data_IF_003746260634
#
_entry.id   IF_003746260634
#
_cell.length_a   1.000
_cell.length_b   1.000
_cell.length_c   1.000
_cell.angle_alpha   90.00
_cell.angle_beta   90.00
_cell.angle_gamma   90.00
#
_symmetry.space_group_name_H-M   'P 1'
#
loop_
_entity.id
_entity.type
_entity.pdbx_description
1 polymer ?
#
# COMPACT_ATOMS: atom_id res chain seq x y z
N UNK A 1 -5.32 2.12 -26.00
CA UNK A 1 -5.23 2.14 -24.97
C UNK A 1 -4.13 0.64 -24.32
N UNK A 2 -4.14 1.18 -23.15
CA UNK A 2 -3.11 0.17 -22.19
C UNK A 2 -3.52 -1.61 -22.45
N UNK A 3 -4.78 -1.73 -22.14
CA UNK A 3 -4.89 -2.85 -22.72
C UNK A 3 -4.81 -3.42 -24.37
N UNK A 4 -5.08 -2.44 -25.04
CA UNK A 4 -4.77 -2.68 -26.35
C UNK A 4 -3.43 -2.62 -26.84
N UNK A 5 -2.23 -2.39 -26.15
CA UNK A 5 -0.92 -2.33 -26.32
C UNK A 5 -0.29 -3.51 -25.89
N UNK A 6 -0.71 -4.00 -24.13
CA UNK A 6 0.24 -4.77 -23.50
C UNK A 6 -0.89 -5.99 -23.65
N UNK A 7 -2.17 -5.99 -23.77
CA UNK A 7 -3.05 -7.07 -23.11
C UNK A 7 -3.68 -7.74 -24.70
N UNK A 8 -3.05 -8.15 -26.00
CA UNK A 8 -4.03 -8.40 -26.80
C UNK A 8 -5.10 -9.63 -26.71
N UNK A 9 -4.79 -10.08 -25.94
CA UNK A 9 -5.53 -11.71 -25.70
C UNK A 9 -7.19 -10.82 -24.81
N UNK A 10 -7.07 -9.69 -24.62
CA UNK A 10 -7.86 -8.97 -23.67
C UNK A 10 -7.76 -7.39 -23.79
N UNK A 11 -8.35 -6.90 -24.81
CA UNK A 11 -8.71 -5.27 -25.65
C UNK A 11 -9.37 -4.36 -25.34
N UNK A 12 -10.79 -4.76 -24.65
CA UNK A 12 -11.56 -3.94 -24.15
C UNK A 12 -12.43 -4.17 -22.56
N UNK A 13 -11.61 -3.94 -21.76
CA UNK A 13 -11.70 -4.03 -20.31
C UNK A 13 -12.21 -2.53 -20.06
N UNK A 14 -13.13 -2.48 -18.98
CA UNK A 14 -13.85 -0.91 -18.64
C UNK A 14 -13.84 -1.17 -17.08
N UNK A 15 -14.01 -0.19 -16.61
CA UNK A 15 -14.04 -0.16 -14.67
C UNK A 15 -14.85 0.62 -14.41
N UNK A 16 -15.90 0.59 -12.97
CA UNK A 16 -16.76 1.87 -12.78
C UNK A 16 -15.69 2.63 -12.07
N UNK A 17 -16.18 3.88 -12.06
CA UNK A 17 -15.81 5.03 -10.88
C UNK A 17 -16.86 5.63 -10.09
N UNK A 18 -16.60 5.49 -8.81
CA UNK A 18 -17.24 5.83 -7.65
C UNK A 18 -16.65 7.13 -7.12
N UNK A 19 -17.28 8.12 -6.47
CA UNK A 19 -16.76 9.09 -5.68
C UNK A 19 -17.12 9.54 -4.12
N UNK A 20 -15.99 9.46 -3.25
CA UNK A 20 -16.34 9.89 -1.79
C UNK A 20 -15.99 10.81 -1.72
N UNK A 21 -16.38 11.87 -1.22
CA UNK A 21 -16.49 13.34 -0.41
C UNK A 21 -15.83 14.14 -2.00
N UNK A 22 -16.77 14.06 -2.84
CA UNK A 22 -16.81 14.75 -4.34
C UNK A 22 -15.70 14.77 -4.66
N UNK A 23 -14.98 13.55 -4.59
CA UNK A 23 -13.30 12.99 -5.15
C UNK A 23 -14.41 13.50 -7.03
N UNK A 24 -13.31 13.84 -8.06
CA UNK A 24 -13.15 14.13 -9.51
C UNK A 24 -12.93 12.38 -10.11
N UNK A 25 -13.77 12.43 -11.23
CA UNK A 25 -14.07 11.27 -11.51
C UNK A 25 -14.14 11.56 -13.13
N UNK A 26 -13.76 12.35 -13.90
CA UNK A 26 -13.58 12.38 -15.38
C UNK A 26 -11.85 13.34 -15.14
N UNK A 27 -11.48 13.44 -16.67
CA UNK A 27 -10.20 14.24 -16.79
C UNK A 27 -9.07 13.32 -17.65
N UNK A 28 -7.73 13.94 -17.37
CA UNK A 28 -6.37 12.64 -18.37
C UNK A 28 -6.02 11.72 -16.94
N UNK A 29 -6.87 11.79 -15.86
CA UNK A 29 -6.07 11.12 -14.88
C UNK A 29 -4.51 11.41 -14.47
N UNK A 30 -3.97 10.87 -13.78
CA UNK A 30 -2.62 11.01 -13.08
C UNK A 30 -1.54 9.73 -13.42
N UNK A 31 -0.47 9.63 -12.83
CA UNK A 31 0.32 8.56 -13.64
C UNK A 31 0.05 7.63 -12.58
N UNK A 32 -0.30 7.88 -11.32
CA UNK A 32 -0.69 6.37 -10.52
C UNK A 32 -1.95 6.38 -10.67
N UNK A 33 -2.74 6.88 -10.79
CA UNK A 33 -4.30 6.58 -11.14
C UNK A 33 -4.28 5.62 -11.87
N UNK A 34 -4.01 6.07 -12.97
CA UNK A 34 -3.61 5.29 -14.63
C UNK A 34 -2.59 4.06 -14.16
N UNK A 35 -2.20 3.65 -13.37
CA UNK A 35 -1.27 2.65 -12.69
C UNK A 35 -2.21 1.40 -12.43
N UNK A 36 -2.85 2.11 -11.31
CA UNK A 36 -3.50 1.25 -10.74
C UNK A 36 -4.67 0.85 -11.01
N UNK A 37 -5.46 1.53 -11.61
CA UNK A 37 -6.60 0.88 -12.56
C UNK A 37 -6.39 -0.02 -13.45
N UNK A 38 -5.16 0.17 -14.45
CA UNK A 38 -4.48 -0.38 -16.05
C UNK A 38 -4.11 -1.76 -15.56
N UNK A 39 -3.50 -1.78 -14.43
CA UNK A 39 -2.83 -3.25 -13.42
C UNK A 39 -4.01 -4.06 -12.79
N UNK A 40 -4.61 -3.58 -12.27
CA UNK A 40 -5.83 -4.16 -11.63
C UNK A 40 -6.98 -4.55 -13.14
N UNK A 41 -7.95 -4.02 -13.71
CA UNK A 41 -8.18 -4.09 -14.91
C UNK A 41 -7.81 -5.43 -15.97
N UNK A 42 -6.58 -5.05 -15.93
CA UNK A 42 -5.16 -5.90 -16.86
C UNK A 42 -5.33 -7.08 -15.85
N UNK A 43 -4.90 -7.66 -15.07
CA UNK A 43 -4.57 -9.06 -14.37
C UNK A 43 -6.11 -9.52 -13.71
N UNK A 44 -7.05 -8.76 -12.98
CA UNK A 44 -8.14 -9.10 -12.87
C UNK A 44 -9.55 -9.54 -14.23
N UNK A 45 -9.14 -9.86 -14.88
CA UNK A 45 -9.90 -10.11 -16.46
C UNK A 45 -10.99 -10.37 -15.69
N UNK A 46 -12.03 -9.62 -16.51
CA UNK A 46 -13.20 -10.17 -16.20
C UNK A 46 -13.99 -10.13 -14.37
N UNK A 47 -12.93 -9.19 -14.06
CA UNK A 47 -13.25 -8.99 -12.37
C UNK A 47 -14.24 -7.57 -12.63
N UNK A 48 -15.81 -7.08 -12.14
CA UNK A 48 -16.14 -6.42 -11.68
C UNK A 48 -14.98 -4.98 -10.90
N UNK A 49 -14.46 -4.20 -11.52
CA UNK A 49 -13.45 -3.47 -11.34
C UNK A 49 -14.06 -1.80 -10.72
N UNK A 50 -13.92 -1.08 -9.33
CA UNK A 50 -14.48 0.22 -9.44
C UNK A 50 -13.01 1.35 -9.01
N UNK A 51 -13.14 2.05 -10.01
CA UNK A 51 -11.73 3.16 -9.17
C UNK A 51 -12.84 3.79 -8.39
N UNK A 52 -11.81 4.17 -7.01
CA UNK A 52 -12.38 5.28 -5.86
C UNK A 52 -11.91 6.41 -6.12
N UNK A 53 -12.29 7.16 -5.85
CA UNK A 53 -11.61 8.88 -6.30
C UNK A 53 -12.08 9.64 -4.93
N UNK A 54 -11.23 9.74 -4.28
CA UNK A 54 -11.71 10.55 -2.85
C UNK A 54 -11.37 12.19 -3.07
N UNK A 55 -12.17 12.91 -2.63
CA UNK A 55 -12.33 14.56 -2.87
C UNK A 55 -11.37 15.00 -1.25
N UNK A 56 -11.28 15.95 -1.62
CA UNK A 56 -10.10 17.34 -0.22
C UNK A 56 -11.15 17.26 1.03
N UNK A 57 -12.61 17.02 0.62
CA UNK A 57 -13.51 17.72 1.52
C UNK A 57 -13.11 16.39 2.96
N UNK A 58 -12.44 16.04 3.20
CA UNK A 58 -12.43 15.39 4.24
C UNK A 58 -12.16 16.01 5.63
N UNK A 59 -13.21 15.63 6.90
CA UNK A 59 -13.59 16.00 7.86
C UNK A 59 -12.74 15.24 9.23
N UNK A 60 -11.87 14.15 9.42
CA UNK A 60 -11.09 13.16 9.88
C UNK A 60 -9.58 13.77 10.44
N UNK A 61 -9.30 14.83 9.77
CA UNK A 61 -8.11 15.55 10.08
C UNK A 61 -6.79 15.14 10.06
N UNK A 62 -5.97 14.01 10.97
CA UNK A 62 -4.69 13.46 10.55
C UNK A 62 -5.15 11.88 10.22
N UNK A 63 -5.98 11.31 9.77
CA UNK A 63 -6.46 10.36 9.20
C UNK A 63 -6.75 10.69 7.54
N UNK A 64 -6.54 11.99 7.08
CA UNK A 64 -6.32 12.17 5.56
C UNK A 64 -7.25 11.96 4.73
N UNK A 65 -8.46 11.59 5.18
CA UNK A 65 -10.08 11.08 4.39
C UNK A 65 -9.47 9.42 4.20
N UNK A 66 -8.83 9.05 5.01
CA UNK A 66 -9.00 7.52 4.67
C UNK A 66 -9.80 6.51 5.70
N UNK A 67 -10.09 7.16 6.95
CA UNK A 67 -10.99 7.25 7.46
C UNK A 67 -12.55 7.12 6.69
N UNK A 68 -12.66 7.82 6.16
CA UNK A 68 -13.80 8.60 5.41
C UNK A 68 -13.98 7.68 4.56
N UNK A 69 -12.88 6.80 3.89
CA UNK A 69 -13.10 5.87 2.47
C UNK A 69 -13.59 4.59 3.60
N UNK A 70 -13.11 4.09 4.47
CA UNK A 70 -13.09 2.78 5.03
C UNK A 70 -14.72 3.18 5.78
N UNK A 71 -15.29 4.15 5.86
CA UNK A 71 -16.46 3.82 6.80
C UNK A 71 -17.12 3.86 5.70
N UNK A 72 -16.80 4.50 4.76
CA UNK A 72 -17.60 4.60 3.45
C UNK A 72 -17.95 2.98 2.85
N UNK A 73 -17.35 2.49 3.43
CA UNK A 73 -17.24 0.84 2.70
C UNK A 73 -17.73 -0.07 3.93
N UNK A 74 -17.65 0.25 5.07
CA UNK A 74 -18.23 0.13 5.97
C UNK A 74 -19.61 0.24 6.15
N UNK A 75 -20.25 1.31 5.50
CA UNK A 75 -21.53 1.72 5.40
C UNK A 75 -22.73 0.86 3.97
N UNK A 76 -21.54 0.41 3.27
CA UNK A 76 -22.27 -0.34 2.08
C UNK A 76 -22.75 -1.64 2.29
N UNK A 77 -23.91 -2.41 1.51
CA UNK A 77 -24.90 -3.35 1.86
C UNK A 77 -23.90 -4.58 1.96
N UNK A 78 -23.07 -4.47 0.50
CA UNK A 78 -22.22 -5.50 -0.07
C UNK A 78 -20.62 -4.55 -0.28
N UNK A 79 -19.28 -4.47 0.71
CA UNK A 79 -18.78 -3.81 0.52
C UNK A 79 -17.53 -4.40 -0.53
N UNK A 80 -16.40 -4.14 -0.97
CA UNK A 80 -15.66 -4.46 -2.21
C UNK A 80 -15.39 -5.91 -1.56
N UNK A 81 -15.04 -6.81 -2.02
CA UNK A 81 -14.18 -8.42 -1.89
C UNK A 81 -12.36 -8.20 -1.63
N UNK A 82 -11.91 -6.85 -2.28
CA UNK A 82 -10.51 -6.45 -2.32
C UNK A 82 -10.55 -5.24 -2.78
N UNK A 83 -9.74 -4.22 -1.48
CA UNK A 83 -9.26 -3.04 -1.51
C UNK A 83 -8.01 -2.47 -1.94
N UNK A 84 -7.64 -2.24 -3.05
CA UNK A 84 -6.13 -2.03 -3.23
C UNK A 84 -5.90 -0.18 -2.75
N UNK A 85 -4.80 0.45 -2.30
CA UNK A 85 -4.41 1.53 -2.34
C UNK A 85 -3.14 1.51 -2.27
N UNK A 86 -2.65 2.57 -2.95
CA UNK A 86 -1.67 3.06 -3.33
C UNK A 86 -1.07 4.39 -2.61
N UNK A 87 -0.78 4.17 -1.50
CA UNK A 87 -0.76 5.90 -0.39
C UNK A 87 -0.17 5.33 0.48
N UNK A 88 0.45 5.86 1.48
CA UNK A 88 0.96 5.98 2.54
C UNK A 88 1.50 7.00 3.50
N UNK A 89 2.16 6.68 4.72
CA UNK A 89 2.39 8.01 4.99
C UNK A 89 3.44 7.30 6.10
N UNK A 90 4.49 8.10 6.22
CA UNK A 90 5.53 7.73 7.57
C UNK A 90 4.37 8.02 8.90
N UNK A 91 5.22 6.49 9.23
CA UNK A 91 4.56 6.09 10.61
C UNK A 91 4.26 7.26 11.55
N UNK A 92 5.35 7.72 11.41
CA UNK A 92 6.00 9.32 12.90
C UNK A 92 5.07 10.37 12.23
N UNK A 93 4.36 10.71 11.39
CA UNK A 93 3.88 11.86 11.00
C UNK A 93 2.14 11.56 11.32
N UNK A 94 1.59 10.19 11.94
CA UNK A 94 0.37 9.48 12.10
C UNK A 94 -0.20 9.41 14.06
N UNK A 95 -0.29 10.44 14.59
CA UNK A 95 -1.17 10.46 15.92
C UNK A 95 -0.86 8.92 16.19
N UNK A 96 -0.60 8.25 17.27
CA UNK A 96 -0.76 6.21 17.78
C UNK A 96 -2.18 6.52 18.02
N UNK A 97 -2.65 7.09 18.99
CA UNK A 97 -4.64 7.03 18.86
C UNK A 97 -5.27 7.02 17.41
N UNK A 98 -4.23 8.23 16.41
CA UNK A 98 -5.56 7.69 15.36
C UNK A 98 -4.69 6.68 13.87
N UNK A 99 -3.75 6.14 14.16
CA UNK A 99 -3.59 5.07 13.62
C UNK A 99 -3.89 3.75 14.14
N UNK A 100 -4.46 4.24 15.51
CA UNK A 100 -5.08 2.64 16.27
C UNK A 100 -6.22 2.44 15.57
N UNK A 101 -7.24 3.85 15.47
CA UNK A 101 -8.79 4.01 15.38
C UNK A 101 -8.41 3.04 13.86
N UNK A 102 -7.67 3.90 12.99
CA UNK A 102 -7.98 3.40 11.62
C UNK A 102 -7.44 2.15 11.30
N UNK A 103 -6.43 1.31 11.82
CA UNK A 103 -6.38 0.18 11.70
C UNK A 103 -7.22 -0.51 12.45
N UNK A 104 -8.23 -0.86 13.31
CA UNK A 104 -9.05 -1.19 14.12
C UNK A 104 -10.62 -0.90 12.77
N UNK A 105 -10.64 0.27 12.14
CA UNK A 105 -11.39 0.02 10.84
C UNK A 105 -11.05 -0.76 9.62
N UNK A 106 -10.36 -0.86 9.52
CA UNK A 106 -9.81 -1.90 8.54
C UNK A 106 -9.71 -3.07 9.14
N UNK A 107 -9.93 -3.69 10.13
CA UNK A 107 -9.92 -4.85 10.91
C UNK A 107 -12.03 -5.06 10.58
N UNK A 108 -11.85 -4.27 10.74
CA UNK A 108 -13.48 -3.90 11.02
C UNK A 108 -14.11 -4.30 9.31
N UNK A 109 -13.38 -3.86 8.65
CA UNK A 109 -13.58 -3.95 6.70
C UNK A 109 -13.28 -5.46 7.03
N UNK A 110 -11.92 -5.98 7.48
CA UNK A 110 -11.84 -7.15 7.12
C UNK A 110 -12.69 -8.36 7.52
N UNK A 111 -13.19 -8.12 8.58
CA UNK A 111 -14.44 -8.87 9.33
C UNK A 111 -15.63 -9.17 8.41
N UNK A 112 -15.82 -8.18 7.27
CA UNK A 112 -17.12 -8.29 6.40
C UNK A 112 -16.45 -8.52 5.32
N UNK A 113 -15.44 -9.25 4.88
CA UNK A 113 -14.76 -10.15 3.67
C UNK A 113 -14.01 -9.47 3.00
N UNK A 114 -13.61 -8.28 3.05
CA UNK A 114 -12.49 -7.53 2.66
C UNK A 114 -10.96 -7.76 2.99
N UNK A 115 -10.44 -8.45 1.58
CA UNK A 115 -8.87 -8.21 1.90
C UNK A 115 -8.37 -6.63 1.21
N UNK A 116 -7.68 -6.09 2.35
CA UNK A 116 -7.17 -4.96 2.25
C UNK A 116 -5.81 -5.03 2.11
N UNK A 117 -5.23 -4.08 0.84
CA UNK A 117 -3.63 -4.32 0.38
C UNK A 117 -3.49 -2.66 0.28
N UNK A 118 -2.34 -2.38 0.68
CA UNK A 118 -1.50 -1.52 0.76
C UNK A 118 -0.16 -1.69 -0.02
N UNK A 119 0.54 -0.29 -0.40
CA UNK A 119 1.67 -0.34 -0.82
C UNK A 119 2.42 -0.24 0.41
N UNK A 120 3.62 -0.49 0.57
CA UNK A 120 4.59 -0.60 1.25
C UNK A 120 5.29 0.96 1.54
N UNK A 121 5.12 1.63 0.27
CA UNK A 121 6.63 2.82 -0.07
C UNK A 121 7.49 2.37 -0.53
N UNK A 122 8.29 3.54 -1.30
CA UNK A 122 8.94 3.66 -2.01
C UNK A 122 10.55 4.62 -1.37
N UNK A 123 10.31 5.00 -0.35
CA UNK A 123 11.72 5.05 0.37
C UNK A 123 12.71 4.10 1.14
N UNK A 124 12.70 3.15 0.65
CA UNK A 124 13.17 1.88 1.36
C UNK A 124 13.01 2.10 3.12
N UNK A 125 13.85 2.10 3.98
CA UNK A 125 13.99 2.26 5.34
C UNK A 125 13.46 3.56 5.40
N UNK A 126 13.95 4.28 4.54
CA UNK A 126 13.95 6.11 4.97
C UNK A 126 12.34 6.22 5.40
N UNK A 127 11.27 5.40 4.64
CA UNK A 127 9.81 6.13 4.99
C UNK A 127 9.32 5.63 3.42
N UNK A 128 8.32 6.87 3.08
CA UNK A 128 7.52 7.03 2.31
C UNK A 128 7.81 7.10 0.89
N UNK A 129 8.86 7.79 0.89
CA UNK A 129 9.57 8.37 -1.01
C UNK A 129 10.90 8.67 -0.97
N UNK A 130 11.47 7.76 -1.98
CA UNK A 130 12.75 7.83 -2.48
C UNK A 130 13.79 9.41 -1.82
N UNK A 131 12.92 10.40 -1.40
CA UNK A 131 13.63 11.48 -1.13
C UNK A 131 13.49 11.53 0.62
N UNK A 132 13.24 10.71 1.25
CA UNK A 132 12.94 10.29 2.76
C UNK A 132 14.63 10.51 2.76
N UNK A 133 14.79 10.43 4.37
CA UNK A 133 16.23 10.36 4.92
C UNK A 133 16.14 9.73 6.65
N UNK A 134 16.79 9.05 7.30
CA UNK A 134 16.69 8.28 8.70
C UNK A 134 17.07 9.47 9.47
N UNK A 135 15.85 10.34 10.00
CA UNK A 135 16.90 11.04 11.37
C UNK A 135 17.53 10.43 12.25
N UNK A 136 18.39 10.87 12.57
CA UNK A 136 19.14 10.69 13.79
C UNK A 136 19.75 8.74 13.42
N UNK A 137 19.46 8.55 12.11
CA UNK A 137 19.83 6.85 11.85
C UNK A 137 18.63 6.24 11.81
N UNK A 138 17.21 6.98 12.39
CA UNK A 138 16.34 6.00 13.09
C UNK A 138 15.81 5.89 11.99
N UNK A 139 14.79 4.28 11.49
CA UNK A 139 14.18 3.65 10.25
C UNK A 139 13.11 4.10 10.15
N UNK A 140 12.42 4.79 9.22
CA UNK A 140 10.73 5.34 9.29
C UNK A 140 9.78 4.41 8.84
N UNK A 141 8.94 3.44 9.02
CA UNK A 141 8.20 2.57 8.83
C UNK A 141 6.80 3.58 8.36
N UNK A 142 6.17 3.22 7.42
CA UNK A 142 5.00 3.00 6.54
C UNK A 142 3.69 2.53 7.12
N UNK A 143 2.91 3.62 7.35
CA UNK A 143 1.28 3.60 7.68
C UNK A 143 0.91 3.80 6.55
N UNK A 144 -0.66 3.13 6.11
CA UNK A 144 -1.14 1.93 7.10
C UNK A 144 -0.49 0.86 7.04
N UNK A 145 1.14 0.68 6.29
CA UNK A 145 1.61 -1.11 5.77
C UNK A 145 1.92 -1.70 7.41
N UNK A 146 2.22 -0.81 8.28
CA UNK A 146 2.36 -1.07 9.65
C UNK A 146 0.82 -1.74 10.42
N UNK A 147 0.06 -1.49 9.83
CA UNK A 147 -0.93 -2.12 10.77
C UNK A 147 -1.24 -3.45 10.57
N UNK A 148 -1.49 -4.87 11.55
CA UNK A 148 -1.67 -5.85 11.28
C UNK A 148 -2.99 -6.22 10.71
N UNK A 149 -3.61 -5.78 10.54
CA UNK A 149 -5.18 -6.01 9.75
C UNK A 149 -5.08 -5.82 8.07
N UNK A 150 -4.15 -5.16 7.64
CA UNK A 150 -3.73 -5.24 6.35
C UNK A 150 -2.88 -6.16 5.55
N UNK A 151 -2.87 -6.46 3.97
CA UNK A 151 -1.24 -6.83 3.60
C UNK A 151 -0.48 -5.86 2.88
N UNK A 152 0.48 -5.48 3.38
CA UNK A 152 1.55 -4.78 3.11
C UNK A 152 2.23 -5.81 2.00
N UNK A 153 2.40 -4.70 0.68
CA UNK A 153 3.03 -4.91 -0.76
C UNK A 153 4.12 -4.73 -0.73
N UNK A 154 5.39 -5.50 -0.76
CA UNK A 154 6.45 -4.27 -0.89
C UNK A 154 6.77 -4.40 -2.45
N UNK A 155 8.05 -4.26 -3.03
CA UNK A 155 8.71 -4.21 -4.32
C UNK A 155 9.63 -4.98 -4.88
N UNK A 156 9.93 -5.80 -5.89
CA UNK A 156 10.70 -6.26 -6.47
C UNK A 156 11.19 -5.59 -7.36
N UNK A 157 12.24 -5.76 -8.11
CA UNK A 157 12.78 -5.56 -9.76
C UNK A 157 13.77 -6.72 -10.25
N UNK A 158 13.35 -7.14 -11.28
CA UNK A 158 13.92 -7.72 -12.39
C UNK A 158 13.27 -9.13 -12.85
N UNK A 159 13.19 -9.74 -13.80
CA UNK A 159 12.04 -10.62 -13.51
C UNK A 159 13.41 -12.35 -13.68
N UNK A 160 14.07 -12.27 -14.09
CA UNK A 160 14.78 -13.54 -14.06
C UNK A 160 16.42 -12.98 -14.03
N UNK A 161 16.91 -12.59 -12.65
CA UNK A 161 16.65 -13.02 -11.33
C UNK A 161 15.51 -11.86 -11.24
N UNK A 162 14.59 -11.93 -9.95
CA UNK A 162 13.68 -11.14 -9.62
C UNK A 162 14.44 -11.04 -8.44
N UNK A 163 14.74 -9.40 -7.68
CA UNK A 163 15.46 -9.13 -6.82
C UNK A 163 14.62 -8.36 -6.13
N UNK A 164 15.22 -8.02 -4.58
CA UNK A 164 14.83 -6.97 -3.86
C UNK A 164 14.88 -5.24 -4.69
N UNK A 165 13.21 -4.61 -4.79
CA UNK A 165 13.86 -2.98 -5.47
C UNK A 165 14.22 -2.34 -3.96
N UNK A 166 15.91 -1.79 -4.70
CA UNK A 166 15.96 -0.81 -3.38
C UNK A 166 15.18 0.22 -2.64
N UNK A 167 14.29 0.44 -3.10
CA UNK A 167 13.14 1.37 -2.82
C UNK A 167 11.89 0.57 -1.96
N UNK A 168 12.11 -0.45 -2.41
CA UNK A 168 10.97 -1.26 -1.47
C UNK A 168 10.68 -0.73 0.08
N UNK A 169 9.77 -0.44 0.77
CA UNK A 169 9.78 0.06 2.09
C UNK A 169 9.47 -1.29 2.80
N UNK A 170 10.32 -1.36 3.72
CA UNK A 170 9.70 -2.65 5.21
C UNK A 170 10.90 -2.28 6.07
N UNK A 171 10.44 -2.67 7.36
CA UNK A 171 10.77 -2.76 8.27
C UNK A 171 9.93 -3.06 9.42
N UNK A 172 9.90 -2.69 10.98
CA UNK A 172 9.08 -2.52 11.81
C UNK A 172 8.59 -1.67 12.44
N UNK A 173 7.18 -1.83 12.67
CA UNK A 173 6.07 -0.50 13.12
C UNK A 173 6.47 -0.06 14.76
N UNK A 174 7.01 1.13 15.06
CA UNK A 174 6.96 1.73 16.43
C UNK A 174 5.50 1.87 16.98
N UNK A 175 4.33 1.98 16.41
CA UNK A 175 3.06 1.62 16.92
C UNK A 175 2.37 0.52 17.52
N UNK A 176 2.69 -0.42 16.37
CA UNK A 176 1.93 -1.79 16.73
C UNK A 176 2.68 -2.71 16.78
N UNK A 177 2.33 -3.62 18.06
CA UNK A 177 3.62 -4.99 18.76
C UNK A 177 3.13 -6.05 17.03
N UNK A 178 4.01 -6.64 17.11
CA UNK A 178 4.39 -8.02 16.40
C UNK A 178 2.98 -8.62 17.07
N UNK A 179 2.21 -8.81 15.99
CA UNK A 179 1.21 -9.77 16.09
C UNK A 179 1.69 -11.72 16.09
N UNK A 180 0.82 -12.44 16.72
CA UNK A 180 1.42 -13.79 16.86
C UNK A 180 1.54 -14.38 15.42
N UNK A 181 0.43 -14.13 14.40
CA UNK A 181 0.81 -15.05 13.06
C UNK A 181 2.09 -14.40 12.73
N UNK A 182 2.91 -13.65 12.71
CA UNK A 182 4.23 -13.36 12.24
C UNK A 182 5.10 -13.40 13.40
N UNK A 183 5.33 -13.41 14.37
CA UNK A 183 6.42 -13.83 15.72
C UNK A 183 7.15 -14.75 15.07
N UNK A 184 6.95 -15.97 14.69
CA UNK A 184 8.22 -16.95 14.48
C UNK A 184 9.04 -16.84 13.21
N UNK A 185 8.29 -16.14 11.87
CA UNK A 185 9.29 -15.54 11.10
C UNK A 185 9.78 -14.29 11.03
N UNK A 186 9.22 -13.15 12.23
CA UNK A 186 9.99 -12.56 12.41
C UNK A 186 11.04 -12.50 13.29
N UNK A 187 11.36 -13.29 14.20
CA UNK A 187 12.26 -13.84 15.13
C UNK A 187 13.21 -14.36 14.48
N UNK A 188 12.90 -15.36 13.31
CA UNK A 188 14.01 -16.02 12.64
C UNK A 188 14.67 -15.40 11.63
N UNK A 189 14.22 -14.29 11.35
CA UNK A 189 14.55 -13.14 10.81
C UNK A 189 15.65 -12.10 11.16
N UNK A 190 15.44 -11.74 12.44
CA UNK A 190 15.97 -11.07 13.63
C UNK A 190 16.92 -11.85 13.71
N UNK A 191 16.90 -13.01 14.24
CA UNK A 191 18.41 -13.81 14.35
C UNK A 191 19.00 -14.46 13.29
N UNK A 192 18.69 -14.84 11.73
CA UNK A 192 19.54 -15.19 10.83
C UNK A 192 20.22 -14.22 10.71
N UNK A 193 19.97 -12.74 10.44
CA UNK A 193 20.59 -11.49 10.19
C UNK A 193 21.94 -10.99 11.61
N UNK A 194 21.13 -11.90 12.67
CA UNK A 194 21.84 -11.16 13.41
C UNK A 194 21.56 -9.26 13.81
N UNK A 195 20.50 -9.22 13.66
CA UNK A 195 19.98 -7.75 13.50
C UNK A 195 20.19 -6.94 15.16
N UNK A 196 19.92 -7.46 15.90
CA UNK A 196 20.19 -7.05 17.33
C UNK A 196 21.35 -7.16 17.77
N UNK A 197 22.90 -7.21 17.20
CA UNK A 197 24.11 -7.19 17.37
C UNK A 197 24.75 -6.92 16.12
N UNK A 198 24.02 -6.12 14.94
CA UNK A 198 24.94 -5.77 13.79
C UNK A 198 24.98 -4.34 14.50
N UNK A 199 25.38 -3.41 13.38
CA UNK A 199 25.50 -1.93 12.88
C UNK A 199 24.39 -1.37 12.75
N UNK A 200 23.41 -2.50 12.52
CA UNK A 200 22.00 -1.76 12.51
C UNK A 200 20.66 -2.13 13.93
N UNK A 201 21.85 -2.30 14.73
CA UNK A 201 20.90 -2.67 16.14
C UNK A 201 21.17 -1.12 16.66
N UNK A 202 19.61 -0.85 17.49
CA UNK A 202 18.98 0.10 17.48
C UNK A 202 18.41 1.32 16.59
N UNK A 203 18.65 0.82 15.39
CA UNK A 203 17.52 1.63 14.15
C UNK A 203 16.60 1.54 13.99
N UNK A 204 15.80 0.21 14.37
CA UNK A 204 14.23 -0.10 14.65
C UNK A 204 13.74 -0.88 15.63
N UNK A 205 12.31 -0.74 15.38
CA UNK A 205 11.68 -1.43 16.86
C UNK A 205 11.71 -2.99 16.52
N UNK A 206 12.67 -3.60 16.70
CA UNK A 206 12.65 -5.09 17.21
C UNK A 206 11.62 -6.14 17.53
N UNK A 207 10.45 -5.41 18.54
CA UNK A 207 8.95 -5.64 19.09
C UNK A 207 7.78 -5.24 18.04
N UNK A 208 7.89 -4.76 16.93
CA UNK A 208 6.80 -4.45 16.23
C UNK A 208 6.57 -4.98 15.14
N UNK A 209 5.45 -4.83 15.08
CA UNK A 209 4.56 -5.51 13.23
C UNK A 209 5.63 -5.46 12.28
N UNK A 210 6.82 -6.40 11.83
CA UNK A 210 7.12 -6.07 10.35
C UNK A 210 6.23 -6.26 9.32
N UNK A 211 6.96 -5.35 8.55
CA UNK A 211 6.14 -5.81 6.98
C UNK A 211 7.24 -5.38 5.84
N UNK A 212 6.74 -5.55 4.75
CA UNK A 212 5.91 -6.10 4.02
C UNK A 212 5.45 -7.72 4.27
N UNK A 213 4.58 -7.83 3.83
CA UNK A 213 3.73 -9.22 4.37
C UNK A 213 4.17 -10.10 2.76
N UNK A 214 4.36 -9.64 1.41
CA UNK A 214 3.87 -10.24 0.47
C UNK A 214 4.81 -9.36 -0.69
N UNK A 215 5.77 -9.15 -1.97
CA UNK A 215 6.33 -8.54 -2.49
C UNK A 215 5.74 -8.90 -4.36
N UNK A 216 5.78 -8.26 -5.14
CA UNK A 216 5.23 -7.87 -6.73
C UNK A 216 6.55 -6.93 -7.17
N UNK A 217 6.92 -7.18 -8.67
CA UNK A 217 7.47 -6.23 -9.27
C UNK A 217 6.93 -5.01 -9.51
N UNK A 218 7.86 -3.69 -9.28
CA UNK A 218 7.18 -2.29 -8.42
C UNK A 218 8.00 -2.02 -9.81
N UNK A 219 9.17 -1.85 -10.73
CA UNK A 219 9.99 -1.19 -11.00
C UNK A 219 9.97 -1.16 -12.82
N UNK A 220 9.76 -0.12 -13.78
CA UNK A 220 9.73 -0.28 -15.07
C UNK A 220 8.63 -0.65 -15.78
N UNK A 221 7.64 -0.38 -14.90
CA UNK A 221 5.96 -1.11 -15.05
C UNK A 221 5.67 -0.27 -16.18
N UNK A 222 5.25 -0.65 -17.38
CA UNK A 222 4.93 0.06 -18.37
C UNK A 222 3.44 0.29 -18.26
N UNK A 223 3.38 1.52 -18.73
CA UNK A 223 1.64 1.91 -18.19
C UNK A 223 1.33 2.92 -19.49
N UNK A 224 0.01 3.32 -20.13
CA UNK A 224 -0.20 4.66 -20.91
C UNK A 224 -1.18 5.41 -20.11
N UNK A 225 -0.49 6.76 -19.80
CA UNK A 225 -1.08 7.71 -18.91
C UNK A 225 -1.08 9.17 -20.28
N UNK A 226 -2.15 9.60 -19.94
CA UNK A 226 -2.80 10.43 -21.24
C UNK A 226 -2.46 10.20 -22.37
N UNK A 227 -2.58 8.88 -22.58
CA UNK A 227 -2.57 8.60 -24.08
C UNK A 227 -0.75 7.96 -24.16
N UNK A 228 -0.22 8.45 -23.34
CA UNK A 228 1.01 8.51 -23.57
C UNK A 228 1.79 7.59 -23.16
N UNK A 229 2.44 6.35 -23.67
CA UNK A 229 3.22 4.74 -22.87
C UNK A 229 4.13 5.20 -22.41
N UNK A 230 4.53 4.97 -21.10
CA UNK A 230 5.69 5.34 -20.15
C UNK A 230 5.63 4.24 -19.39
N UNK A 231 7.19 4.20 -18.66
CA UNK A 231 7.68 3.11 -17.68
C UNK A 231 7.10 4.03 -16.15
N UNK A 232 6.77 3.27 -15.52
CA UNK A 232 6.63 3.84 -13.84
C UNK A 232 8.04 2.80 -13.34
#
# INVERSE_FOLDING_TARGET
TFLSAFRQDFTSGTFNVQSVDGGITSGKGTLEASLDIQYTVGLATNVSTTFVSVGENNQDGSAFGFLDIVNFFLAEDNPPLVLTTSFDFQETSVPPDVAQMLCFAYAQLGTRGTSILFASGDGGVAGQQASDTCPDGKFIPTFPSTCPFVTSVGSTEGVAPEVAGTFSAGGFSNIFPRPDYQASVALAYLDALNLTASPLAGHFNTTGRAFPDVSMTGRDIAIVAAGVPQPV
#
